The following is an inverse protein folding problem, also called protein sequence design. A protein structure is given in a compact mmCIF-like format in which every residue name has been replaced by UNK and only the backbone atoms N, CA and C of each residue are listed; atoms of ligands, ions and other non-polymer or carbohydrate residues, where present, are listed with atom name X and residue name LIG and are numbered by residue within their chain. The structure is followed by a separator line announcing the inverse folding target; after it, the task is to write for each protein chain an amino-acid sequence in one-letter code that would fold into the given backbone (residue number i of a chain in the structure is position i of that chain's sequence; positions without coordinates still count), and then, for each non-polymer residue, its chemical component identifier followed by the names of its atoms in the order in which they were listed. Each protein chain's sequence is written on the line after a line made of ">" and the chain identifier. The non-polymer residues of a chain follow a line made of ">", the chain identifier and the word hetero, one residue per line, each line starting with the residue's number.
data_IF_160666805706
#
_entry.id   IF_160666805706
#
_cell.length_a   1.000
_cell.length_b   1.000
_cell.length_c   1.000
_cell.angle_alpha   90.00
_cell.angle_beta   90.00
_cell.angle_gamma   90.00
#
_symmetry.space_group_name_H-M   'P 1'
#
loop_
_entity.id
_entity.type
_entity.pdbx_description
1 polymer ?
#
# COMPACT_ATOMS: atom_id res chain seq x y z
N UNK A 1 -19.98 3.47 -17.93
CA UNK A 1 -19.62 4.92 -16.98
C UNK A 1 -18.22 4.47 -17.29
N UNK A 2 -17.01 6.18 -17.13
CA UNK A 2 -16.03 5.79 -17.44
C UNK A 2 -15.42 5.03 -15.75
N UNK A 3 -14.34 4.68 -16.34
CA UNK A 3 -13.25 3.88 -15.39
C UNK A 3 -12.85 5.17 -14.52
N UNK A 4 -12.52 5.92 -13.27
CA UNK A 4 -12.34 6.84 -12.65
C UNK A 4 -10.68 5.76 -12.32
N UNK A 5 -10.19 6.98 -13.52
CA UNK A 5 -8.50 7.10 -13.92
C UNK A 5 -8.44 7.89 -12.89
N UNK A 6 -7.19 6.98 -12.05
CA UNK A 6 -6.75 7.50 -10.57
C UNK A 6 -6.14 9.14 -10.98
N UNK A 7 -6.15 10.08 -10.01
CA UNK A 7 -5.66 10.91 -10.41
C UNK A 7 -3.69 11.24 -10.28
N UNK A 8 -3.52 11.79 -11.52
CA UNK A 8 -1.93 11.50 -11.33
C UNK A 8 -1.64 11.66 -9.92
N UNK A 9 -0.32 11.66 -9.74
CA UNK A 9 0.13 11.45 -8.41
C UNK A 9 0.24 13.12 -8.07
N UNK A 10 0.52 13.83 -8.79
CA UNK A 10 1.05 14.98 -8.36
C UNK A 10 -0.24 15.83 -7.82
N UNK A 11 -1.81 15.34 -8.59
CA UNK A 11 -2.62 16.22 -8.28
C UNK A 11 -3.06 16.22 -6.57
N UNK A 12 -3.23 17.33 -6.31
CA UNK A 12 -3.79 17.50 -4.92
C UNK A 12 -4.95 17.17 -4.92
N UNK A 13 -5.56 16.73 -3.73
CA UNK A 13 -6.71 16.10 -3.69
C UNK A 13 -7.89 16.90 -3.72
N UNK A 14 -9.06 16.13 -4.65
CA UNK A 14 -10.12 17.05 -4.90
C UNK A 14 -10.55 17.95 -3.54
N UNK A 15 -10.67 17.30 -2.71
CA UNK A 15 -11.15 17.38 -1.29
C UNK A 15 -10.05 16.57 -0.29
N UNK A 16 -9.26 17.92 0.69
CA UNK A 16 -8.55 17.55 2.05
C UNK A 16 -8.59 18.47 3.07
N UNK A 17 -7.70 18.35 3.46
CA UNK A 17 -7.16 19.76 5.04
C UNK A 17 -6.03 20.42 4.06
N UNK A 18 -6.16 21.39 4.93
CA UNK A 18 -5.22 22.72 4.51
C UNK A 18 -3.58 21.77 4.16
N UNK A 19 -3.48 20.53 5.56
CA UNK A 19 -2.13 20.56 4.83
C UNK A 19 -2.23 19.51 3.98
N UNK A 20 -3.12 18.24 3.26
CA UNK A 20 -3.12 18.14 2.20
C UNK A 20 -2.88 18.70 0.49
N UNK A 21 -3.19 19.82 1.11
CA UNK A 21 -3.76 20.57 -0.40
C UNK A 21 -2.41 21.67 -0.42
N UNK A 22 -2.08 21.97 -0.04
CA UNK A 22 -0.58 22.71 0.72
C UNK A 22 0.53 22.36 0.12
N UNK A 23 0.67 20.72 0.64
CA UNK A 23 1.44 19.97 0.43
C UNK A 23 1.78 19.34 -0.78
N UNK A 24 0.26 19.19 -1.57
CA UNK A 24 -0.11 18.63 -2.63
C UNK A 24 0.09 19.81 -3.88
N UNK A 25 -0.45 21.07 -3.45
CA UNK A 25 0.01 22.11 -4.58
C UNK A 25 1.21 22.15 -4.68
N UNK A 26 2.43 22.00 -3.44
CA UNK A 26 3.70 21.98 -3.48
C UNK A 26 4.49 20.59 -4.48
N UNK A 27 3.67 19.87 -4.60
CA UNK A 27 4.31 18.43 -5.09
C UNK A 27 3.58 18.76 -6.20
N UNK A 28 2.13 19.19 -7.05
CA UNK A 28 1.87 19.69 -8.56
C UNK A 28 3.42 20.50 -8.74
N UNK A 29 3.94 22.03 -8.30
CA UNK A 29 4.50 22.55 -9.05
C UNK A 29 6.27 21.70 -8.97
N UNK A 30 6.34 21.27 -8.07
CA UNK A 30 7.75 20.38 -8.81
C UNK A 30 7.50 19.25 -9.71
N UNK A 31 6.43 18.72 -9.77
CA UNK A 31 6.10 18.14 -11.24
C UNK A 31 6.39 18.84 -12.11
N UNK A 32 5.83 19.68 -12.09
CA UNK A 32 5.58 20.59 -13.36
C UNK A 32 6.91 21.08 -13.74
N UNK A 33 7.66 22.04 -13.16
CA UNK A 33 9.34 22.08 -13.02
C UNK A 33 9.91 21.32 -13.26
N UNK A 34 9.96 20.10 -12.63
CA UNK A 34 11.12 18.54 -13.17
C UNK A 34 10.84 18.07 -15.08
N UNK A 35 9.56 18.14 -14.86
CA UNK A 35 8.64 17.92 -16.30
C UNK A 35 9.33 19.82 -17.34
N UNK A 36 9.22 20.24 -16.85
CA UNK A 36 9.73 21.72 -17.83
C UNK A 36 11.51 21.51 -18.24
N UNK A 37 12.09 21.17 -17.19
CA UNK A 37 13.40 21.14 -17.32
C UNK A 37 13.45 19.54 -17.90
N UNK A 38 12.86 18.52 -18.02
CA UNK A 38 13.21 17.66 -18.48
C UNK A 38 13.64 17.21 -19.55
N UNK A 39 15.03 15.87 -19.50
CA UNK A 39 14.91 15.19 -21.17
C UNK A 39 15.71 16.03 -21.91
N UNK A 40 16.33 16.65 -21.09
CA UNK A 40 17.38 17.60 -21.62
C UNK A 40 18.81 17.56 -21.78
N UNK A 41 19.83 17.80 -22.46
CA UNK A 41 21.48 17.59 -22.52
C UNK A 41 21.59 19.01 -22.35
N UNK A 42 23.28 19.51 -22.35
CA UNK A 42 23.58 20.42 -21.33
C UNK A 42 23.49 21.78 -22.26
N UNK A 43 23.01 21.65 -23.99
CA UNK A 43 22.71 22.65 -24.23
C UNK A 43 21.29 22.91 -24.23
N UNK A 44 20.29 22.14 -24.05
CA UNK A 44 18.87 22.41 -23.75
C UNK A 44 18.75 23.41 -22.21
N UNK A 45 19.34 22.57 -20.95
CA UNK A 45 19.91 23.05 -19.64
C UNK A 45 20.62 24.22 -19.84
N UNK A 46 21.39 24.86 -20.56
CA UNK A 46 22.12 26.50 -20.44
C UNK A 46 21.83 27.07 -21.60
N UNK A 47 20.26 26.74 -22.13
CA UNK A 47 19.67 27.88 -22.63
C UNK A 47 19.39 29.01 -22.18
N UNK A 48 19.29 29.68 -22.55
CA UNK A 48 18.77 31.56 -22.69
C UNK A 48 18.05 32.03 -22.92
N UNK A 49 16.29 33.25 -22.55
CA UNK A 49 15.47 33.49 -23.17
C UNK A 49 15.83 35.09 -23.11
N UNK A 50 15.93 35.78 -24.32
CA UNK A 50 15.88 37.51 -23.79
C UNK A 50 17.13 37.70 -23.58
N UNK A 51 16.89 38.59 -22.51
CA UNK A 51 18.01 39.34 -21.88
C UNK A 51 18.34 38.35 -20.46
N UNK A 52 17.39 37.62 -20.18
CA UNK A 52 17.59 36.74 -18.65
C UNK A 52 19.14 35.71 -19.12
N UNK A 53 19.46 36.12 -17.31
CA UNK A 53 20.51 35.03 -17.36
C UNK A 53 20.42 33.88 -16.94
N UNK A 54 18.73 33.74 -16.71
CA UNK A 54 18.35 32.14 -15.91
C UNK A 54 18.94 31.19 -17.11
N UNK A 55 18.72 29.79 -16.57
CA UNK A 55 19.25 28.51 -17.66
C UNK A 55 18.17 27.58 -16.58
N UNK A 56 17.46 26.51 -17.78
CA UNK A 56 16.55 25.21 -16.57
C UNK A 56 18.08 24.62 -15.46
N UNK A 57 19.47 24.35 -16.09
CA UNK A 57 20.35 23.54 -15.21
C UNK A 57 20.53 24.42 -13.89
N UNK A 58 19.96 26.05 -14.26
CA UNK A 58 20.30 27.07 -13.32
C UNK A 58 19.23 26.63 -12.22
N UNK A 59 18.04 26.71 -12.50
CA UNK A 59 16.58 26.61 -11.67
C UNK A 59 17.09 25.10 -11.16
N UNK A 60 17.39 24.03 -11.82
CA UNK A 60 17.72 22.72 -11.26
C UNK A 60 18.73 22.96 -9.93
N UNK A 61 19.57 22.94 -10.12
CA UNK A 61 20.47 23.91 -8.61
C UNK A 61 19.77 24.63 -8.14
N UNK A 62 19.41 25.81 -8.42
CA UNK A 62 18.45 26.80 -7.50
C UNK A 62 17.63 26.38 -6.75
N UNK A 63 16.67 25.41 -7.32
CA UNK A 63 15.54 25.05 -6.59
C UNK A 63 15.90 23.81 -5.56
N UNK A 64 17.01 22.52 -6.12
CA UNK A 64 17.83 22.46 -4.92
C UNK A 64 18.23 22.28 -3.93
N UNK A 65 18.69 23.94 -3.86
CA UNK A 65 19.49 24.70 -2.65
C UNK A 65 18.51 25.41 -2.11
N UNK A 66 17.32 25.14 -2.46
CA UNK A 66 16.17 26.09 -1.96
C UNK A 66 15.38 25.17 -0.61
N UNK A 67 15.11 24.06 -2.11
CA UNK A 67 14.64 22.53 -0.91
C UNK A 67 15.56 22.66 0.34
N UNK A 68 16.77 22.43 0.27
CA UNK A 68 17.85 21.89 1.20
C UNK A 68 17.96 23.43 2.16
N UNK A 69 17.54 24.84 2.08
CA UNK A 69 17.61 25.35 3.02
C UNK A 69 16.40 25.76 3.72
N UNK A 70 15.58 25.76 3.04
CA UNK A 70 13.82 25.88 3.62
C UNK A 70 14.13 24.92 4.43
N UNK A 71 14.01 23.20 4.14
CA UNK A 71 13.49 22.23 5.00
C UNK A 71 14.41 22.18 6.05
N UNK A 72 15.99 22.55 5.92
CA UNK A 72 16.78 22.42 6.76
C UNK A 72 16.94 23.69 8.09
N UNK A 73 17.77 24.88 6.96
CA UNK A 73 18.30 25.79 8.11
C UNK A 73 16.72 26.69 8.46
N UNK A 74 16.34 27.14 7.50
CA UNK A 74 14.97 27.87 7.95
C UNK A 74 13.98 27.02 8.57
N UNK A 75 13.74 25.61 8.99
CA UNK A 75 13.29 24.76 9.11
C UNK A 75 13.53 24.85 10.80
N UNK A 76 15.10 24.26 11.07
CA UNK A 76 15.38 23.72 12.31
C UNK A 76 16.88 24.50 13.15
N UNK A 77 17.43 25.45 11.96
CA UNK A 77 18.61 26.31 12.20
C UNK A 77 19.86 25.60 12.18
N UNK A 78 19.64 24.26 11.64
CA UNK A 78 21.03 22.86 11.29
C UNK A 78 21.29 23.66 9.98
N UNK A 79 22.63 23.73 9.92
CA UNK A 79 23.55 24.23 8.72
C UNK A 79 23.11 23.46 7.36
N UNK A 80 23.48 23.39 6.51
CA UNK A 80 23.44 22.75 5.24
C UNK A 80 24.25 21.94 5.52
N UNK A 81 23.79 20.45 5.19
CA UNK A 81 24.90 19.25 5.01
C UNK A 81 25.74 19.01 3.26
N UNK A 82 26.19 17.66 3.33
CA UNK A 82 26.49 17.39 2.05
C UNK A 82 24.81 16.70 0.81
N UNK A 83 25.59 17.75 -0.70
CA UNK A 83 26.88 17.40 -0.78
C UNK A 83 26.46 19.52 -0.98
N UNK A 84 25.99 20.11 -0.64
CA UNK A 84 26.32 21.36 -0.49
C UNK A 84 27.98 22.13 0.24
N UNK A 85 27.69 21.76 1.60
CA UNK A 85 29.45 21.61 1.71
C UNK A 85 30.57 21.24 1.11
N UNK A 86 30.30 20.29 0.30
CA UNK A 86 31.64 19.84 -0.14
C UNK A 86 32.25 20.41 -1.90
N UNK A 87 30.60 21.26 -1.94
CA UNK A 87 30.43 22.24 -3.02
C UNK A 87 31.52 23.07 -3.45
N UNK A 88 32.17 23.03 -4.72
CA UNK A 88 32.86 24.02 -5.00
C UNK A 88 31.99 25.56 -4.88
N UNK A 89 32.81 26.46 -5.02
CA UNK A 89 32.53 27.81 -4.69
C UNK A 89 31.29 28.43 -3.82
N UNK A 90 31.21 27.28 -2.73
CA UNK A 90 29.87 27.78 -1.83
C UNK A 90 29.92 29.09 -0.77
N UNK A 91 31.40 30.35 -0.88
CA UNK A 91 31.57 31.29 -0.40
C UNK A 91 31.50 32.58 -1.58
N UNK A 92 31.22 32.01 -2.62
CA UNK A 92 30.37 33.01 -3.36
C UNK A 92 28.95 33.49 -3.81
N UNK A 93 29.11 34.78 -4.24
CA UNK A 93 27.96 35.31 -5.01
C UNK A 93 26.82 34.23 -5.93
N UNK A 94 25.96 33.64 -5.81
CA UNK A 94 25.02 33.34 -6.97
C UNK A 94 25.29 31.79 -7.05
N UNK A 95 25.66 30.97 -6.22
CA UNK A 95 26.20 29.68 -6.73
C UNK A 95 24.55 28.63 -7.47
N UNK A 96 23.69 29.45 -6.95
CA UNK A 96 22.40 28.87 -6.85
C UNK A 96 22.16 28.83 -8.27
N UNK A 97 22.82 30.18 -9.37
CA UNK A 97 23.32 30.40 -10.71
C UNK A 97 23.88 29.77 -11.85
N UNK A 98 24.99 28.53 -10.93
CA UNK A 98 26.15 28.00 -11.40
C UNK A 98 26.05 27.07 -11.81
N UNK A 99 25.34 26.47 -13.20
CA UNK A 99 25.40 25.02 -13.44
C UNK A 99 25.71 24.97 -14.70
N UNK A 100 26.12 25.60 -15.36
CA UNK A 100 26.63 25.32 -16.83
C UNK A 100 27.91 24.55 -17.03
N UNK A 101 28.47 24.18 -15.94
CA UNK A 101 29.90 23.27 -16.17
C UNK A 101 29.30 21.97 -15.39
N UNK A 102 28.18 22.02 -14.76
CA UNK A 102 27.91 20.87 -14.56
C UNK A 102 27.02 20.01 -15.29
N UNK A 103 27.52 18.84 -15.13
CA UNK A 103 26.84 17.85 -16.20
C UNK A 103 25.19 17.28 -16.15
N UNK A 104 24.12 17.07 -16.88
CA UNK A 104 23.03 17.11 -16.81
C UNK A 104 22.37 16.21 -15.95
N UNK A 105 23.13 15.00 -15.77
CA UNK A 105 22.25 14.10 -14.98
C UNK A 105 22.38 14.46 -13.17
N UNK A 106 24.18 14.86 -13.04
CA UNK A 106 23.97 15.64 -11.97
C UNK A 106 23.17 16.45 -11.66
N UNK A 107 22.68 17.46 -12.30
CA UNK A 107 21.35 18.60 -11.72
C UNK A 107 20.32 18.06 -11.69
N UNK A 108 20.10 17.33 -12.38
CA UNK A 108 18.59 16.17 -12.08
C UNK A 108 19.00 15.29 -10.87
N UNK A 109 19.63 14.56 -10.70
CA UNK A 109 20.24 14.03 -9.46
C UNK A 109 20.58 14.79 -8.20
N UNK A 110 20.71 15.84 -8.24
CA UNK A 110 20.70 16.50 -7.12
C UNK A 110 19.47 17.47 -6.80
N UNK A 111 18.60 17.51 -8.21
CA UNK A 111 17.32 18.48 -7.74
C UNK A 111 16.27 17.35 -7.15
N UNK A 112 16.26 16.26 -7.96
CA UNK A 112 15.93 14.85 -6.69
C UNK A 112 15.63 15.01 -6.05
N UNK A 113 16.93 14.72 -5.36
CA UNK A 113 17.50 13.99 -3.82
C UNK A 113 17.25 15.44 -3.27
N UNK A 114 17.31 16.60 -3.41
CA UNK A 114 16.75 17.76 -2.68
C UNK A 114 15.05 17.73 -2.11
N UNK A 115 14.46 17.62 -3.41
CA UNK A 115 12.98 17.17 -3.39
C UNK A 115 12.51 15.97 -2.15
N UNK A 116 13.60 14.88 -2.44
CA UNK A 116 13.16 13.94 -1.48
C UNK A 116 13.01 14.53 -0.11
N UNK A 117 14.47 14.77 0.51
CA UNK A 117 14.94 15.26 1.53
C UNK A 117 14.04 16.60 2.18
N UNK A 118 13.29 16.82 1.61
CA UNK A 118 12.69 18.24 1.68
C UNK A 118 11.64 17.88 1.97
N UNK A 119 10.51 16.82 1.35
CA UNK A 119 9.55 16.02 1.77
C UNK A 119 10.00 15.67 3.07
N UNK A 120 10.27 14.83 3.14
CA UNK A 120 11.02 13.86 4.33
C UNK A 120 11.39 14.97 5.30
N UNK A 121 11.50 16.00 5.50
CA UNK A 121 11.51 17.06 6.67
C UNK A 121 10.21 17.87 7.08
N UNK A 122 10.00 18.16 6.05
CA UNK A 122 8.51 18.66 6.08
C UNK A 122 7.34 17.88 6.30
N UNK A 123 7.20 16.94 6.20
CA UNK A 123 6.38 15.86 6.68
C UNK A 123 6.43 15.34 8.08
N UNK A 124 7.77 15.26 8.71
CA UNK A 124 8.14 15.22 9.82
C UNK A 124 8.07 16.57 11.02
N UNK A 125 8.06 17.86 10.42
CA UNK A 125 7.84 18.82 10.90
C UNK A 125 6.30 19.09 10.78
N UNK A 126 5.41 18.67 10.60
CA UNK A 126 4.11 18.62 9.95
C UNK A 126 3.36 17.63 11.34
N UNK A 127 4.06 16.71 11.38
CA UNK A 127 3.70 15.25 12.55
C UNK A 127 3.99 15.75 13.66
N UNK A 128 4.86 16.59 13.84
CA UNK A 128 5.42 16.86 15.58
C UNK A 128 4.42 18.38 15.45
N UNK A 129 4.65 19.05 15.11
CA UNK A 129 3.77 20.51 15.84
C UNK A 129 3.03 21.46 14.79
N UNK A 130 2.47 20.37 13.76
CA UNK A 130 1.51 21.24 12.52
C UNK A 130 2.15 22.49 11.87
N UNK A 131 0.79 23.04 11.14
CA UNK A 131 1.26 24.23 10.17
C UNK A 131 1.36 25.44 11.50
N UNK A 132 1.47 25.28 12.60
CA UNK A 132 0.90 26.35 13.26
C UNK A 132 2.41 26.53 13.79
N UNK A 133 3.25 25.31 13.98
CA UNK A 133 4.51 25.21 14.68
C UNK A 133 5.78 26.88 14.73
N UNK A 134 6.28 26.93 15.22
CA UNK A 134 7.48 28.17 15.02
C UNK A 134 8.43 27.40 14.24
N UNK A 135 8.74 27.96 13.22
CA UNK A 135 10.43 27.50 12.86
C UNK A 135 11.38 28.41 12.94
N UNK A 136 12.93 28.04 12.81
CA UNK A 136 14.20 28.87 13.23
C UNK A 136 13.74 30.21 12.06
N UNK A 137 13.51 30.31 11.07
CA UNK A 137 13.41 31.83 10.19
C UNK A 137 12.69 32.75 10.95
N UNK A 138 13.49 33.83 11.21
CA UNK A 138 13.17 34.92 11.46
C UNK A 138 13.44 35.60 13.37
N UNK A 139 13.73 33.86 13.89
CA UNK A 139 14.69 33.83 15.10
C UNK A 139 15.59 35.05 15.58
N UNK A 140 16.50 35.22 15.18
CA UNK A 140 17.20 35.91 15.26
C UNK A 140 16.95 37.21 15.39
N UNK A 141 15.74 37.74 14.47
CA UNK A 141 15.36 39.31 14.75
C UNK A 141 13.97 39.34 14.65
N UNK A 142 13.76 38.74 16.14
CA UNK A 142 12.91 38.30 16.80
C UNK A 142 11.75 38.43 16.33
N UNK A 143 11.17 38.06 14.92
CA UNK A 143 9.78 37.87 13.99
C UNK A 143 9.84 35.63 14.74
N UNK A 144 8.20 36.25 14.35
CA UNK A 144 7.93 34.29 14.75
C UNK A 144 6.74 34.21 13.46
N UNK A 145 7.87 32.84 13.21
CA UNK A 145 7.56 32.43 11.60
C UNK A 145 6.97 31.42 11.73
N UNK A 146 5.97 30.85 11.10
CA UNK A 146 4.96 29.42 11.47
C UNK A 146 5.36 28.39 10.34
N UNK A 147 5.39 27.46 10.45
CA UNK A 147 5.58 26.39 9.23
C UNK A 147 4.75 26.28 8.29
N UNK A 148 3.45 26.87 7.88
CA UNK A 148 2.50 27.74 7.42
C UNK A 148 3.63 28.91 6.58
N UNK A 149 3.68 29.71 6.79
CA UNK A 149 4.29 30.43 6.41
C UNK A 149 5.57 30.04 5.26
N UNK A 150 6.51 29.44 6.08
CA UNK A 150 7.79 28.56 5.27
C UNK A 150 7.30 28.24 4.18
N UNK A 151 6.26 27.31 4.43
CA UNK A 151 5.77 26.65 2.99
C UNK A 151 5.19 27.39 1.98
N UNK A 152 4.28 28.30 2.36
CA UNK A 152 3.79 28.96 1.37
C UNK A 152 5.29 29.77 0.68
N UNK A 153 6.03 29.97 1.50
CA UNK A 153 7.51 30.96 0.81
C UNK A 153 7.95 29.78 -0.01
N UNK A 154 7.73 28.78 0.02
CA UNK A 154 8.66 27.44 -0.87
C UNK A 154 7.73 27.51 -2.17
N UNK A 155 6.14 27.44 -2.00
CA UNK A 155 5.20 27.21 -3.06
C UNK A 155 5.64 28.27 -3.77
N UNK A 156 5.65 30.05 -3.35
CA UNK A 156 6.00 30.90 -4.38
C UNK A 156 7.13 31.23 -4.73
N UNK A 157 8.31 30.26 -4.34
CA UNK A 157 9.43 30.21 -5.38
C UNK A 157 9.38 29.53 -6.06
N UNK A 158 8.62 28.16 -6.05
CA UNK A 158 8.53 27.29 -7.57
C UNK A 158 7.59 28.17 -8.11
N UNK A 159 6.27 28.86 -8.07
CA UNK A 159 5.39 29.22 -8.92
C UNK A 159 6.21 30.35 -9.89
N UNK A 160 7.18 30.82 -9.11
CA UNK A 160 7.87 32.30 -9.44
C UNK A 160 9.15 31.15 -10.85
N UNK A 161 9.82 29.93 -10.33
CA UNK A 161 10.42 29.49 -11.20
C UNK A 161 10.27 28.55 -12.37
N UNK A 162 9.19 27.80 -11.83
CA UNK A 162 7.87 26.98 -12.68
C UNK A 162 7.76 27.81 -14.15
N UNK A 163 7.31 29.57 -14.16
CA UNK A 163 7.31 30.21 -15.10
C UNK A 163 8.29 30.67 -16.05
N UNK A 164 9.35 30.68 -15.20
CA UNK A 164 10.72 31.01 -16.18
C UNK A 164 10.63 29.28 -16.75
N UNK A 165 10.81 28.26 -16.25
CA UNK A 165 10.86 27.18 -17.11
C UNK A 165 10.27 26.72 -17.79
N UNK A 166 8.87 27.38 -18.27
CA UNK A 166 7.94 27.78 -19.03
C UNK A 166 8.76 28.40 -20.15
N UNK A 167 8.65 29.56 -20.84
CA UNK A 167 9.37 29.98 -21.77
C UNK A 167 11.17 29.47 -21.88
N UNK A 168 11.48 28.98 -20.71
CA UNK A 168 12.98 27.81 -21.54
C UNK A 168 12.54 26.92 -22.16
N UNK A 169 11.63 26.02 -21.60
CA UNK A 169 11.08 24.79 -22.08
C UNK A 169 10.97 25.26 -23.39
N UNK A 170 9.61 25.86 -23.89
CA UNK A 170 9.22 26.79 -25.08
C UNK A 170 10.55 27.11 -26.20
N UNK A 171 11.73 27.40 -25.34
CA UNK A 171 12.52 27.87 -26.04
C UNK A 171 13.21 26.38 -26.35
N UNK A 172 13.70 25.56 -25.81
CA UNK A 172 14.21 24.72 -26.35
C UNK A 172 13.64 23.82 -27.41
N UNK A 173 13.03 23.56 -26.68
CA UNK A 173 11.57 22.32 -27.92
C UNK A 173 10.15 22.57 -27.42
N UNK A 174 9.97 23.72 -27.31
CA UNK A 174 8.26 24.14 -28.09
C UNK A 174 7.06 22.97 -26.72
N UNK A 175 8.11 22.82 -25.40
CA UNK A 175 7.13 22.04 -25.12
C UNK A 175 6.13 23.05 -24.09
N UNK A 176 4.77 23.01 -23.91
CA UNK A 176 3.97 24.09 -23.61
C UNK A 176 3.11 23.16 -22.46
N UNK A 177 2.06 23.47 -21.42
CA UNK A 177 0.99 22.95 -20.72
C UNK A 177 1.21 23.56 -19.34
N UNK A 178 0.17 23.59 -18.72
CA UNK A 178 0.13 23.77 -17.38
C UNK A 178 0.71 22.78 -16.56
N UNK A 179 0.58 21.26 -16.63
CA UNK A 179 0.66 20.18 -15.82
C UNK A 179 1.73 18.81 -16.56
N UNK A 180 1.90 17.80 -16.27
CA UNK A 180 3.16 16.76 -16.82
C UNK A 180 2.00 15.94 -17.37
N UNK A 181 2.16 15.12 -18.35
CA UNK A 181 0.88 14.40 -19.01
C UNK A 181 0.59 12.93 -18.11
N UNK A 182 0.30 12.37 -17.99
CA UNK A 182 -0.27 11.36 -16.87
C UNK A 182 0.57 10.00 -16.73
N UNK A 183 1.47 9.61 -18.08
CA UNK A 183 2.39 8.62 -18.09
C UNK A 183 3.57 9.47 -18.25
N UNK A 184 3.94 10.33 -17.58
CA UNK A 184 5.30 11.63 -17.79
C UNK A 184 5.60 10.68 -16.55
N UNK A 185 7.02 10.16 -17.06
CA UNK A 185 8.40 9.81 -16.08
C UNK A 185 9.58 10.54 -16.31
N UNK A 186 10.40 11.20 -15.31
CA UNK A 186 11.10 11.97 -15.32
C UNK A 186 12.41 11.01 -15.72
N UNK A 187 12.98 12.05 -17.20
CA UNK A 187 14.39 11.30 -17.83
C UNK A 187 15.46 11.78 -16.91
N UNK A 188 16.52 10.36 -17.00
CA UNK A 188 17.36 10.67 -15.75
C UNK A 188 17.81 10.49 -14.44
N UNK A 189 16.66 9.70 -13.85
CA UNK A 189 16.42 8.92 -13.34
C UNK A 189 17.33 7.27 -13.61
N UNK A 190 18.53 7.30 -12.52
CA UNK A 190 19.75 6.69 -13.06
C UNK A 190 19.47 5.67 -14.00
N UNK A 191 19.59 5.42 -14.69
CA UNK A 191 19.60 4.56 -16.18
C UNK A 191 21.05 3.87 -15.85
N UNK A 192 21.76 2.71 -15.22
CA UNK A 192 22.92 2.10 -15.22
C UNK A 192 23.29 1.26 -16.29
N UNK A 193 22.10 1.39 -16.96
CA UNK A 193 22.08 -0.23 -18.35
C UNK A 193 21.32 -1.02 -17.72
N UNK A 194 20.41 -1.22 -16.99
CA UNK A 194 19.57 -2.23 -16.97
C UNK A 194 18.25 -1.29 -16.90
N UNK A 195 17.36 -1.00 -17.68
CA UNK A 195 16.27 -0.27 -17.75
C UNK A 195 15.33 -0.65 -16.77
N UNK A 196 15.10 0.68 -15.99
CA UNK A 196 14.02 0.65 -14.83
C UNK A 196 13.57 1.79 -14.80
N UNK A 197 11.89 1.77 -14.07
CA UNK A 197 11.02 2.39 -14.07
C UNK A 197 10.94 3.21 -12.49
N UNK A 198 10.02 4.33 -12.28
CA UNK A 198 10.05 5.18 -11.51
C UNK A 198 10.87 4.89 -9.56
N UNK A 199 11.60 5.43 -9.14
CA UNK A 199 12.29 5.51 -8.05
C UNK A 199 11.46 4.76 -6.57
N UNK A 200 11.71 3.72 -6.95
CA UNK A 200 11.27 2.25 -6.27
C UNK A 200 12.74 2.50 -4.60
N UNK A 201 11.68 2.08 -3.73
CA UNK A 201 12.30 2.03 -2.68
C UNK A 201 13.72 1.33 -2.43
N UNK A 202 14.83 1.51 -3.04
CA UNK A 202 15.75 0.58 -3.04
C UNK A 202 16.67 0.37 -1.34
N UNK A 203 16.74 -1.19 -1.23
CA UNK A 203 17.24 -1.69 -0.14
C UNK A 203 18.63 -2.04 -0.64
N UNK A 204 19.78 -1.24 -0.39
CA UNK A 204 20.87 -2.10 -0.48
C UNK A 204 21.82 -2.42 0.98
N UNK A 205 22.39 -3.71 1.09
CA UNK A 205 23.08 -4.22 1.98
C UNK A 205 22.97 -3.40 3.24
N UNK A 206 21.69 -3.58 3.71
CA UNK A 206 20.77 -3.08 4.86
C UNK A 206 20.99 -4.54 6.14
N UNK A 207 20.96 -4.91 6.77
CA UNK A 207 20.48 -5.59 7.84
C UNK A 207 19.25 -5.01 8.61
N UNK A 208 18.29 -5.14 8.89
CA UNK A 208 17.24 -4.54 9.18
C UNK A 208 16.42 -5.75 10.03
N UNK A 209 17.71 -6.38 11.41
CA UNK A 209 17.38 -7.55 12.46
C UNK A 209 16.23 -6.81 12.84
N UNK A 210 14.96 -7.66 13.11
CA UNK A 210 13.80 -7.17 14.22
C UNK A 210 12.83 -6.40 13.61
N UNK A 211 13.24 -5.29 12.38
CA UNK A 211 12.30 -4.20 11.98
C UNK A 211 10.92 -4.73 11.60
N UNK A 212 9.56 -4.06 12.10
CA UNK A 212 8.62 -4.62 11.81
C UNK A 212 7.91 -3.37 11.25
N UNK A 213 7.29 -3.64 10.00
CA UNK A 213 6.45 -2.19 9.24
C UNK A 213 5.32 -2.98 8.91
N UNK A 214 4.20 -1.95 8.98
CA UNK A 214 2.85 -2.30 9.02
C UNK A 214 2.25 -1.04 8.31
N UNK A 215 1.14 -1.59 6.98
CA UNK A 215 0.10 -0.64 6.19
C UNK A 215 1.71 0.25 5.67
N UNK A 216 2.86 -0.40 4.44
CA UNK A 216 3.84 0.41 4.24
C UNK A 216 3.67 0.07 2.81
N UNK A 217 3.22 0.72 1.90
CA UNK A 217 3.37 0.90 0.67
C UNK A 217 5.14 0.39 -0.12
N UNK A 218 5.40 -0.70 -0.46
CA UNK A 218 6.58 -1.13 -1.22
C UNK A 218 6.49 -1.73 -2.94
N UNK A 219 5.35 -1.25 -3.58
CA UNK A 219 5.34 -1.17 -4.84
C UNK A 219 6.28 -0.76 -5.77
N UNK A 220 6.99 -1.63 -6.46
CA UNK A 220 8.14 -1.31 -7.27
C UNK A 220 9.58 -1.87 -6.38
N UNK A 221 9.48 -1.77 -5.12
CA UNK A 221 10.35 -2.60 -4.32
C UNK A 221 11.19 -3.02 -4.56
N UNK A 222 12.65 -2.45 -4.56
CA UNK A 222 14.37 -3.36 -5.45
C UNK A 222 14.42 -3.60 -3.95
N UNK A 223 15.06 -5.29 -3.67
CA UNK A 223 15.93 -5.61 -2.18
C UNK A 223 17.39 -6.31 -2.84
N UNK A 224 18.20 -5.64 -3.69
CA UNK A 224 19.36 -6.24 -4.19
C UNK A 224 20.24 -6.74 -2.92
N UNK A 225 20.92 -7.64 -2.70
CA UNK A 225 21.59 -7.74 -2.13
C UNK A 225 21.42 -8.11 -0.30
N UNK A 226 20.04 -8.13 -0.25
CA UNK A 226 19.35 -7.99 0.78
C UNK A 226 19.24 -9.38 1.90
N UNK A 227 19.33 -10.07 2.79
CA UNK A 227 19.64 -10.96 3.64
C UNK A 227 17.90 -10.54 4.06
N UNK A 228 17.11 -11.81 3.68
CA UNK A 228 15.53 -12.09 4.52
C UNK A 228 15.32 -13.20 5.37
N UNK A 229 16.79 -13.73 5.72
CA UNK A 229 16.40 -14.82 6.29
C UNK A 229 15.28 -15.00 7.58
N UNK A 230 14.88 -15.70 7.76
CA UNK A 230 13.32 -15.98 8.87
C UNK A 230 12.70 -14.80 8.61
N UNK A 231 12.52 -14.26 7.39
CA UNK A 231 11.22 -12.73 6.97
C UNK A 231 10.32 -13.29 7.22
N UNK A 232 9.23 -12.46 7.89
CA UNK A 232 7.90 -13.36 7.93
C UNK A 232 6.93 -12.39 7.12
N UNK A 233 6.31 -12.56 5.97
CA UNK A 233 5.64 -11.74 5.63
C UNK A 233 3.62 -11.96 5.51
N UNK A 234 3.61 -10.91 6.16
CA UNK A 234 1.52 -11.32 6.44
C UNK A 234 0.95 -10.52 5.80
N UNK A 235 0.03 -10.42 5.63
CA UNK A 235 -1.20 -10.00 5.07
C UNK A 235 -0.22 -9.22 3.25
N UNK A 236 0.79 -9.62 3.02
CA UNK A 236 1.82 -8.63 1.81
C UNK A 236 0.78 -8.92 0.70
N UNK A 237 0.83 -7.95 -0.08
CA UNK A 237 0.43 -8.25 -1.70
C UNK A 237 1.56 -8.47 -2.29
N UNK A 238 1.92 -9.82 -2.47
CA UNK A 238 3.29 -10.23 -3.41
C UNK A 238 2.95 -10.20 -4.83
N UNK A 239 1.75 -9.53 -5.74
CA UNK A 239 1.67 -9.42 -7.35
C UNK A 239 2.73 -8.66 -7.70
N UNK A 240 3.17 -9.38 -8.53
CA UNK A 240 4.16 -8.71 -9.87
C UNK A 240 5.53 -8.56 -9.34
N UNK A 241 5.71 -9.60 -8.23
CA UNK A 241 6.94 -9.51 -7.53
C UNK A 241 7.69 -10.22 -8.49
N UNK A 242 9.30 -9.99 -9.18
CA UNK A 242 9.92 -10.64 -9.97
C UNK A 242 11.40 -11.20 -8.76
N UNK A 243 11.39 -12.70 -9.03
CA UNK A 243 12.67 -12.92 -7.66
C UNK A 243 13.92 -13.92 -8.90
N UNK A 244 14.95 -12.95 -9.22
CA UNK A 244 15.84 -13.37 -9.96
C UNK A 244 17.42 -13.51 -9.38
N UNK A 245 17.75 -14.56 -9.40
CA UNK A 245 19.53 -14.59 -9.60
C UNK A 245 19.70 -14.69 -7.59
N UNK A 246 18.32 -15.20 -7.05
CA UNK A 246 18.22 -15.85 -5.82
C UNK A 246 17.84 -16.88 -4.75
N UNK A 247 18.46 -17.63 -3.76
CA UNK A 247 18.36 -18.45 -3.11
C UNK A 247 16.85 -18.76 -2.42
N UNK A 248 16.36 -19.27 -3.07
CA UNK A 248 15.03 -20.12 -2.50
C UNK A 248 15.53 -21.28 -1.30
N UNK A 249 15.90 -20.98 -0.36
CA UNK A 249 15.88 -22.12 0.72
C UNK A 249 15.15 -22.08 1.81
N UNK A 250 14.32 -23.14 1.85
CA UNK A 250 13.59 -23.75 3.11
C UNK A 250 12.23 -22.52 3.20
N UNK A 251 11.56 -22.01 1.77
CA UNK A 251 10.81 -21.05 1.71
C UNK A 251 9.31 -21.54 2.09
N UNK A 252 8.73 -21.37 2.58
CA UNK A 252 6.91 -21.76 3.17
C UNK A 252 5.87 -20.75 2.64
N UNK A 253 5.19 -21.54 1.67
CA UNK A 253 4.09 -20.43 0.85
C UNK A 253 2.90 -21.69 1.65
N UNK A 254 2.34 -21.20 2.71
CA UNK A 254 1.05 -21.58 3.27
C UNK A 254 0.00 -20.88 2.81
N UNK A 255 -1.23 -21.66 2.76
CA UNK A 255 -2.62 -20.63 2.70
C UNK A 255 -2.68 -19.36 2.25
N UNK A 256 -2.36 -18.97 0.58
CA UNK A 256 -2.69 -17.68 0.35
C UNK A 256 -3.30 -18.49 -1.03
N UNK A 257 -3.74 -17.29 -2.13
CA UNK A 257 -3.93 -17.49 -3.54
C UNK A 257 -3.13 -17.71 -4.37
N UNK A 258 -2.74 -18.83 -5.13
CA UNK A 258 -1.63 -18.80 -5.56
C UNK A 258 -2.16 -18.56 -7.44
N UNK A 259 -1.75 -17.40 -7.86
CA UNK A 259 -2.43 -17.59 -8.71
C UNK A 259 -1.29 -16.99 -10.10
N UNK A 260 -0.82 -17.58 -11.00
CA UNK A 260 0.13 -17.68 -11.92
C UNK A 260 1.47 -17.53 -11.30
N UNK A 261 1.96 -18.37 -10.51
CA UNK A 261 3.08 -18.77 -9.90
C UNK A 261 4.25 -19.66 -10.75
N UNK A 262 5.41 -18.67 -11.34
CA UNK A 262 6.30 -18.99 -12.08
C UNK A 262 7.34 -19.60 -11.34
N UNK A 263 8.01 -20.41 -11.69
CA UNK A 263 9.40 -21.43 -11.04
C UNK A 263 10.09 -21.38 -12.33
N UNK A 264 11.31 -20.62 -13.00
CA UNK A 264 12.40 -21.48 -13.83
C UNK A 264 11.28 -21.32 -15.09
N UNK A 265 10.75 -20.84 -15.53
CA UNK A 265 9.50 -20.76 -16.64
C UNK A 265 8.29 -21.79 -16.34
N UNK A 266 8.28 -22.60 -15.14
CA UNK A 266 6.90 -23.62 -15.12
C UNK A 266 6.49 -23.15 -14.18
N UNK A 267 5.15 -22.69 -14.71
CA UNK A 267 3.42 -22.18 -13.78
C UNK A 267 3.72 -23.47 -12.82
N UNK A 268 3.51 -23.19 -11.43
CA UNK A 268 3.42 -24.30 -10.74
C UNK A 268 1.82 -24.52 -9.95
N UNK A 269 1.17 -23.49 -10.15
CA UNK A 269 -0.28 -23.57 -9.87
C UNK A 269 -1.13 -24.64 -10.12
N UNK A 270 -0.85 -25.10 -11.66
CA UNK A 270 -1.74 -26.28 -11.53
C UNK A 270 -1.00 -27.61 -10.97
N UNK A 271 0.07 -27.78 -11.11
CA UNK A 271 0.83 -29.00 -10.11
C UNK A 271 0.54 -28.91 -8.98
N UNK A 272 0.68 -27.79 -7.90
CA UNK A 272 -0.02 -27.70 -6.54
C UNK A 272 -1.10 -28.04 -6.59
N UNK A 273 -2.22 -27.39 -7.30
CA UNK A 273 -3.11 -28.11 -7.24
C UNK A 273 -3.45 -29.98 -7.40
N UNK A 274 -3.24 -29.60 -8.18
CA UNK A 274 -3.02 -30.93 -8.62
C UNK A 274 -1.93 -32.54 -7.56
N UNK A 275 -1.72 -32.04 -6.75
CA UNK A 275 -1.11 -32.34 -5.50
C UNK A 275 -2.12 -32.09 -4.44
N UNK A 276 -2.73 -31.19 -4.50
CA UNK A 276 -3.50 -31.05 -3.40
C UNK A 276 -4.56 -31.69 -3.78
N UNK A 277 -5.15 -31.89 -4.94
CA UNK A 277 -6.16 -32.50 -5.28
C UNK A 277 -6.03 -34.36 -4.74
N UNK A 278 -5.04 -34.40 -5.09
CA UNK A 278 -4.56 -35.79 -5.09
C UNK A 278 -4.16 -36.26 -3.43
N UNK A 279 -3.67 -35.35 -2.34
CA UNK A 279 -4.13 -35.31 -0.90
C UNK A 279 -5.36 -35.02 -0.39
N UNK A 280 -6.20 -34.39 -0.56
CA UNK A 280 -7.57 -34.48 -0.42
C UNK A 280 -8.92 -34.49 -1.59
N UNK A 281 -9.27 -36.06 -2.29
CA UNK A 281 -10.16 -35.68 -3.31
C UNK A 281 -11.66 -34.91 -3.50
N UNK A 282 -11.57 -34.55 -2.04
CA UNK A 282 -12.86 -33.79 -1.76
C UNK A 282 -12.46 -32.07 -1.76
N UNK A 283 -11.46 -31.38 -1.51
CA UNK A 283 -10.99 -30.40 -2.14
C UNK A 283 -11.73 -29.64 -3.41
N UNK A 284 -11.54 -30.18 -4.62
CA UNK A 284 -12.37 -30.02 -5.89
C UNK A 284 -13.88 -29.18 -5.70
N UNK A 285 -14.51 -29.69 -4.42
CA UNK A 285 -15.72 -29.52 -4.11
C UNK A 285 -16.10 -27.95 -3.64
N UNK A 286 -14.70 -27.28 -2.95
CA UNK A 286 -14.90 -26.26 -2.69
C UNK A 286 -14.66 -24.84 -3.63
N UNK A 287 -14.66 -25.39 -4.64
CA UNK A 287 -14.45 -24.65 -5.81
C UNK A 287 -15.20 -24.72 -7.25
N UNK A 288 -16.84 -24.81 -6.86
CA UNK A 288 -17.64 -25.29 -8.03
C UNK A 288 -18.25 -23.94 -8.72
N UNK A 289 -18.50 -24.60 -10.11
CA UNK A 289 -19.13 -23.88 -11.07
C UNK A 289 -20.49 -24.03 -11.56
N UNK A 290 -21.47 -25.05 -10.33
CA UNK A 290 -22.90 -24.70 -10.85
C UNK A 290 -23.71 -25.06 -8.96
N UNK A 291 -24.92 -24.59 -9.38
CA UNK A 291 -25.86 -24.36 -8.25
C UNK A 291 -25.64 -25.65 -7.62
N UNK A 292 -25.58 -26.88 -7.67
CA UNK A 292 -25.43 -28.20 -7.33
C UNK A 292 -23.96 -28.34 -6.65
N UNK A 293 -23.13 -28.01 -7.04
CA UNK A 293 -21.98 -27.97 -6.58
C UNK A 293 -21.74 -27.23 -5.56
N UNK A 294 -22.24 -25.66 -5.48
CA UNK A 294 -22.21 -24.86 -4.51
C UNK A 294 -22.98 -26.01 -3.00
N UNK A 295 -23.71 -26.60 -3.38
CA UNK A 295 -24.97 -26.84 -1.63
C UNK A 295 -23.60 -28.32 -1.60
N UNK A 296 -23.23 -28.80 -2.95
CA UNK A 296 -22.19 -30.30 -2.19
C UNK A 296 -21.16 -29.75 -1.63
N UNK A 297 -20.66 -28.82 -2.21
CA UNK A 297 -19.16 -28.12 -1.07
C UNK A 297 -19.49 -27.57 0.10
N UNK A 298 -20.36 -26.78 0.14
CA UNK A 298 -21.33 -26.21 1.24
C UNK A 298 -21.22 -27.41 2.51
N UNK A 299 -21.86 -28.54 2.20
CA UNK A 299 -22.51 -29.93 2.54
C UNK A 299 -20.86 -30.33 3.08
N UNK A 300 -20.10 -30.16 2.25
CA UNK A 300 -18.36 -30.98 2.79
C UNK A 300 -18.05 -29.78 3.93
N UNK A 301 -17.97 -28.74 3.53
CA UNK A 301 -17.47 -27.71 4.49
C UNK A 301 -18.00 -27.87 5.90
N UNK A 302 -19.49 -27.85 6.04
CA UNK A 302 -20.04 -28.05 7.01
C UNK A 302 -19.59 -29.25 7.62
N UNK A 303 -19.93 -30.20 7.15
CA UNK A 303 -19.32 -31.63 7.84
C UNK A 303 -17.92 -31.63 8.26
N UNK A 304 -16.90 -31.04 8.05
CA UNK A 304 -15.35 -30.67 7.92
C UNK A 304 -15.78 -30.01 9.50
N UNK A 305 -16.16 -28.66 9.66
CA UNK A 305 -16.33 -27.63 10.72
C UNK A 305 -16.72 -28.63 11.83
N UNK A 306 -17.86 -28.93 11.34
CA UNK A 306 -17.89 -30.19 12.69
C UNK A 306 -17.39 -30.63 13.35
N UNK A 307 -16.51 -31.63 13.09
CA UNK A 307 -15.18 -32.38 12.95
C UNK A 307 -14.40 -31.35 14.10
N UNK A 308 -14.19 -30.35 13.07
CA UNK A 308 -12.88 -29.54 13.86
C UNK A 308 -13.22 -28.54 15.00
N UNK A 309 -14.68 -28.48 15.02
CA UNK A 309 -15.37 -27.63 16.17
C UNK A 309 -15.68 -28.77 17.60
N UNK A 310 -15.65 -30.14 17.11
CA UNK A 310 -15.99 -31.72 17.97
C UNK A 310 -14.40 -31.90 18.36
N UNK A 311 -12.99 -31.59 17.95
CA UNK A 311 -11.66 -31.31 18.16
C UNK A 311 -11.14 -30.36 19.12
N UNK A 312 -11.62 -29.04 18.38
CA UNK A 312 -11.49 -28.29 19.44
C UNK A 312 -12.23 -28.44 21.01
N UNK A 313 -13.67 -28.67 21.06
CA UNK A 313 -14.23 -28.85 22.23
C UNK A 313 -13.43 -30.04 23.11
N UNK A 314 -12.74 -30.63 22.71
CA UNK A 314 -11.61 -31.20 23.77
C UNK A 314 -10.46 -30.77 24.64
N UNK A 315 -10.41 -29.48 24.10
CA UNK A 315 -9.16 -28.74 24.60
C UNK A 315 -9.75 -27.56 25.73
N UNK A 316 -9.16 -27.19 26.70
CA UNK A 316 -9.52 -26.75 27.68
C UNK A 316 -10.16 -25.19 27.27
N UNK A 317 -11.45 -24.22 27.39
CA UNK A 317 -12.07 -23.57 26.83
C UNK A 317 -10.77 -22.19 26.90
N UNK A 318 -9.89 -21.98 27.64
CA UNK A 318 -9.27 -20.82 27.78
C UNK A 318 -8.28 -21.60 26.66
N UNK A 319 -7.45 -22.29 26.16
CA UNK A 319 -6.37 -22.37 24.73
C UNK A 319 -7.24 -22.38 23.63
N UNK A 320 -8.78 -22.00 23.21
CA UNK A 320 -9.80 -21.59 22.31
C UNK A 320 -9.47 -20.15 22.23
N UNK A 321 -8.44 -18.87 22.71
CA UNK A 321 -8.31 -18.05 23.11
C UNK A 321 -6.89 -17.60 22.77
N UNK A 322 -5.91 -18.82 22.86
CA UNK A 322 -4.25 -18.72 22.41
C UNK A 322 -3.93 -18.25 21.09
N UNK A 323 -3.40 -17.25 20.83
CA UNK A 323 -3.08 -17.13 19.41
C UNK A 323 -1.52 -17.96 19.25
N UNK A 324 -1.52 -18.78 18.05
CA UNK A 324 -0.39 -19.47 17.28
C UNK A 324 0.13 -18.77 16.58
N UNK A 325 1.65 -18.69 16.67
CA UNK A 325 2.62 -17.84 16.35
C UNK A 325 1.75 -16.39 15.59
N UNK A 326 1.34 -15.56 16.48
CA UNK A 326 1.17 -14.38 16.21
C UNK A 326 0.02 -14.81 15.41
N UNK A 327 -0.73 -15.55 14.70
CA UNK A 327 -2.23 -15.64 14.05
C UNK A 327 -3.42 -15.45 15.03
N UNK A 328 -4.58 -15.35 14.53
CA UNK A 328 -5.70 -15.45 15.41
C UNK A 328 -6.04 -16.40 16.03
N UNK A 329 -6.24 -16.56 17.19
CA UNK A 329 -6.89 -17.87 17.69
C UNK A 329 -7.96 -18.41 17.57
N UNK A 330 -8.22 -19.62 17.70
CA UNK A 330 -9.67 -20.39 17.09
C UNK A 330 -11.12 -19.63 17.19
N UNK A 331 -11.33 -18.79 18.66
CA UNK A 331 -11.90 -18.05 18.71
C UNK A 331 -12.20 -17.15 17.36
N UNK A 332 -11.14 -16.12 17.57
CA UNK A 332 -11.02 -15.07 16.33
C UNK A 332 -10.95 -15.67 15.51
N UNK A 333 -11.06 -17.10 14.60
CA UNK A 333 -11.11 -17.14 13.86
C UNK A 333 -13.00 -17.61 13.60
N UNK A 334 -13.28 -18.01 14.03
CA UNK A 334 -14.60 -18.12 14.08
C UNK A 334 -15.50 -16.80 13.72
N UNK A 335 -15.59 -16.17 14.94
CA UNK A 335 -15.57 -14.87 14.95
C UNK A 335 -15.37 -13.71 13.35
N UNK A 336 -13.98 -14.38 12.26
CA UNK A 336 -14.06 -13.53 11.18
C UNK A 336 -14.90 -14.86 10.17
N UNK A 337 -15.30 -16.20 10.60
CA UNK A 337 -15.73 -16.60 9.71
C UNK A 337 -17.37 -15.94 9.56
N UNK A 338 -18.29 -15.63 10.86
CA UNK A 338 -19.71 -14.73 10.79
C UNK A 338 -19.09 -13.75 10.35
N UNK A 339 -18.24 -12.38 10.20
CA UNK A 339 -18.19 -11.57 9.61
C UNK A 339 -18.11 -11.62 7.70
N UNK A 340 -17.15 -12.99 7.50
CA UNK A 340 -17.16 -13.33 6.18
C UNK A 340 -18.51 -13.44 5.55
N UNK A 341 -19.15 -14.38 5.93
CA UNK A 341 -20.08 -14.86 5.59
C UNK A 341 -21.61 -13.52 5.70
N UNK A 342 -21.69 -13.07 6.89
CA UNK A 342 -22.40 -11.51 6.66
C UNK A 342 -22.30 -10.35 5.40
N UNK A 343 -20.77 -10.44 5.43
CA UNK A 343 -20.36 -9.48 4.30
C UNK A 343 -20.99 -10.11 2.99
N UNK A 344 -20.26 -10.88 2.61
CA UNK A 344 -20.60 -11.55 1.69
C UNK A 344 -21.96 -12.25 0.86
N UNK A 345 -22.25 -12.94 2.13
CA UNK A 345 -23.94 -13.19 1.76
C UNK A 345 -25.24 -12.40 2.34
N UNK A 346 -25.07 -11.59 3.55
CA UNK A 346 -26.12 -10.84 3.79
C UNK A 346 -26.13 -9.66 3.65
N UNK A 347 -24.82 -9.44 3.54
CA UNK A 347 -24.69 -7.73 2.64
C UNK A 347 -25.24 -8.18 0.75
N UNK A 348 -23.95 -8.74 0.66
CA UNK A 348 -23.29 -9.02 -1.28
C UNK A 348 -24.62 -9.46 -1.59
N UNK A 349 -25.20 -10.62 -0.89
CA UNK A 349 -26.20 -11.22 -1.87
C UNK A 349 -27.72 -11.09 -1.19
N UNK A 350 -27.68 -10.56 -0.40
CA UNK A 350 -29.06 -10.51 0.61
C UNK A 350 -29.48 -8.58 0.49
N UNK A 351 -28.15 -7.82 -0.01
CA UNK A 351 -28.51 -6.72 0.14
C UNK A 351 -28.75 -6.35 1.60
N UNK A 352 -28.52 -6.67 2.97
CA UNK A 352 -28.60 -6.14 3.82
C UNK A 352 -27.83 -5.02 4.07
N UNK A 353 -27.75 -3.79 4.58
CA UNK A 353 -27.11 -2.68 4.57
C UNK A 353 -25.77 -3.21 6.32
N UNK A 354 -26.46 -3.51 7.13
CA UNK A 354 -26.02 -3.33 8.43
C UNK A 354 -25.94 -5.26 8.65
N UNK A 355 -25.54 -6.05 8.39
CA UNK A 355 -25.63 -7.63 8.98
C UNK A 355 -24.90 -8.10 10.04
N UNK A 356 -24.15 -6.84 10.82
CA UNK A 356 -23.24 -6.95 11.58
C UNK A 356 -23.59 -7.62 13.11
N UNK A 357 -23.33 -8.93 13.48
CA UNK A 357 -23.12 -9.13 14.52
C UNK A 357 -22.28 -8.64 15.42
N UNK A 358 -22.48 -8.06 16.91
CA UNK A 358 -21.18 -7.49 17.82
C UNK A 358 -19.71 -8.79 17.83
N UNK A 359 -20.74 -9.36 17.45
CA UNK A 359 -19.42 -10.75 17.93
C UNK A 359 -18.27 -10.72 16.61
N UNK A 360 -19.34 -10.50 15.48
CA UNK A 360 -18.04 -10.37 14.18
C UNK A 360 -16.94 -9.79 14.50
N UNK A 361 -16.08 -9.96 13.53
CA UNK A 361 -14.30 -9.92 13.18
C UNK A 361 -14.05 -9.50 12.35
N UNK A 362 -13.85 -8.35 11.51
CA UNK A 362 -12.72 -8.27 10.45
C UNK A 362 -11.72 -8.37 10.29
N UNK A 363 -10.81 -8.39 8.92
CA UNK A 363 -9.36 -9.02 9.02
C UNK A 363 -8.98 -7.22 9.37
N UNK A 364 -7.66 -7.80 10.08
CA UNK A 364 -7.02 -7.10 11.06
C UNK A 364 -6.53 -5.64 10.52
N UNK A 365 -6.62 -5.41 8.88
CA UNK A 365 -5.96 -4.16 7.93
C UNK A 365 -7.17 -2.98 7.92
N UNK A 366 -8.71 -3.81 8.12
CA UNK A 366 -10.09 -3.25 7.94
C UNK A 366 -10.12 -1.39 8.50
N UNK A 367 -10.02 -0.45 7.41
CA UNK A 367 -10.37 0.87 7.75
C UNK A 367 -11.02 1.17 9.18
N UNK A 368 -10.62 2.01 9.97
CA UNK A 368 -11.52 2.45 11.29
C UNK A 368 -12.84 3.40 10.80
N UNK A 369 -13.07 4.37 9.68
CA UNK A 369 -14.30 4.59 9.20
C UNK A 369 -15.12 4.05 8.35
N UNK A 370 -15.24 2.88 8.43
CA UNK A 370 -16.29 1.68 7.73
C UNK A 370 -16.75 1.14 8.69
N UNK A 371 -17.02 1.55 9.72
CA UNK A 371 -17.93 1.09 10.99
C UNK A 371 -17.88 -0.30 11.29
N UNK A 372 -17.65 -1.05 10.74
CA UNK A 372 -17.30 -2.72 11.01
C UNK A 372 -17.42 -3.41 12.34
N UNK A 373 -18.16 -4.40 12.60
CA UNK A 373 -17.80 -4.65 14.04
C UNK A 373 -16.22 -5.03 14.24
N UNK A 374 -15.52 -4.68 15.64
CA UNK A 374 -14.25 -4.76 15.61
C UNK A 374 -13.14 -4.77 16.92
N UNK A 375 -14.60 -5.12 18.21
CA UNK A 375 -13.98 -5.63 19.26
C UNK A 375 -13.32 -6.46 19.58
N UNK A 376 -12.14 -6.32 19.60
CA UNK A 376 -10.93 -7.51 19.99
C UNK A 376 -10.89 -7.92 21.30
N UNK A 377 -11.39 -7.54 22.39
CA UNK A 377 -11.35 -7.50 23.60
C UNK A 377 -12.65 -8.43 24.25
N UNK A 378 -13.25 -8.29 22.83
CA UNK A 378 -14.35 -9.44 23.77
C UNK A 378 -13.99 -10.92 23.44
N UNK A 379 -14.74 -11.61 24.26
CA UNK A 379 -13.95 -13.25 24.59
C UNK A 379 -14.71 -13.89 25.08
N UNK A 380 -15.69 -14.20 23.81
CA UNK A 380 -17.13 -15.28 23.61
C UNK A 380 -16.72 -16.47 24.27
N UNK A 381 -17.47 -17.26 24.61
CA UNK A 381 -17.19 -18.59 25.08
C UNK A 381 -17.78 -19.22 23.83
N UNK A 382 -16.54 -20.47 23.59
CA UNK A 382 -17.28 -21.51 22.15
C UNK A 382 -18.26 -21.59 21.63
N UNK A 383 -19.48 -21.99 22.70
CA UNK A 383 -21.18 -21.73 22.32
C UNK A 383 -21.46 -20.75 21.91
N UNK A 384 -21.08 -19.73 22.91
CA UNK A 384 -21.68 -18.13 22.09
C UNK A 384 -21.56 -17.57 20.04
N UNK A 385 -20.31 -18.10 20.45
CA UNK A 385 -19.65 -17.48 18.96
C UNK A 385 -20.26 -18.68 18.16
N UNK A 386 -20.31 -20.02 18.39
CA UNK A 386 -20.87 -21.03 17.54
C UNK A 386 -22.30 -20.84 17.14
N UNK A 387 -22.80 -20.24 18.45
CA UNK A 387 -24.73 -19.77 17.64
C UNK A 387 -24.39 -18.82 16.75
N UNK A 388 -24.04 -17.77 16.90
CA UNK A 388 -24.24 -16.72 15.81
C UNK A 388 -23.30 -17.52 14.83
N UNK A 389 -22.57 -17.93 14.64
CA UNK A 389 -22.01 -18.94 13.14
C UNK A 389 -23.14 -19.84 12.49
N UNK A 390 -23.90 -20.86 13.78
CA UNK A 390 -25.01 -21.13 13.00
C UNK A 390 -26.30 -20.52 12.36
N UNK A 391 -26.59 -19.20 12.81
CA UNK A 391 -27.19 -18.31 12.13
C UNK A 391 -26.76 -17.78 10.44
N UNK A 392 -25.33 -17.54 10.72
CA UNK A 392 -25.07 -16.92 9.68
C UNK A 392 -24.60 -18.35 8.52
N UNK A 393 -25.01 -19.18 9.19
CA UNK A 393 -24.98 -20.58 8.50
C UNK A 393 -26.01 -21.25 7.43
N UNK A 394 -26.88 -20.73 8.41
CA UNK A 394 -28.77 -20.97 8.35
C UNK A 394 -28.79 -19.65 6.96
N UNK A 395 -28.42 -18.58 6.97
CA UNK A 395 -28.62 -18.00 6.04
C UNK A 395 -27.43 -17.86 4.74
N UNK A 396 -26.89 -19.06 4.34
CA UNK A 396 -26.14 -19.59 3.98
C UNK A 396 -27.25 -20.42 2.91
N UNK A 397 -27.09 -21.49 4.00
CA UNK A 397 -28.46 -22.45 3.22
C UNK A 397 -29.50 -22.12 2.75
N UNK A 398 -30.05 -21.05 3.07
CA UNK A 398 -31.21 -20.20 2.70
C UNK A 398 -31.52 -19.92 1.08
N UNK A 399 -29.73 -19.28 1.13
CA UNK A 399 -29.52 -18.86 -0.37
C UNK A 399 -29.43 -19.67 -1.13
N UNK A 400 -28.45 -20.93 -0.63
CA UNK A 400 -28.28 -22.01 -1.65
C UNK A 400 -29.47 -22.97 -1.82
N UNK A 401 -30.41 -23.04 -1.09
CA UNK A 401 -31.46 -23.82 -1.29
C UNK A 401 -32.47 -23.30 -2.40
N UNK A 402 -32.48 -22.13 -2.91
CA UNK A 402 -33.37 -21.86 -3.83
C UNK A 402 -32.01 -21.30 -5.04
N UNK A 403 -31.00 -22.24 -5.41
CA UNK A 403 -29.89 -21.08 -5.82
C UNK A 403 -29.80 -21.86 -7.17
N UNK A 404 -30.30 -21.19 -8.73
CA UNK A 404 -30.37 -21.64 -9.94
C UNK A 404 -28.93 -21.56 -10.80
N UNK A 405 -28.57 -22.12 -11.48
CA UNK A 405 -27.00 -21.61 -12.49
C UNK A 405 -27.38 -20.08 -13.01
N UNK A 406 -28.56 -19.65 -13.37
CA UNK A 406 -28.97 -18.34 -13.80
C UNK A 406 -28.75 -17.47 -12.94
N UNK A 407 -29.06 -17.71 -11.51
CA UNK A 407 -28.64 -16.23 -10.20
C UNK A 407 -27.33 -16.48 -9.88
N UNK A 408 -26.31 -17.43 -10.36
CA UNK A 408 -24.77 -17.42 -10.24
C UNK A 408 -24.71 -16.01 -10.89
N UNK A 409 -24.52 -16.11 -11.97
CA UNK A 409 -23.71 -14.69 -13.05
C UNK A 409 -24.87 -13.85 -12.54
N UNK A 410 -25.95 -13.42 -12.04
CA UNK A 410 -26.30 -12.23 -11.51
C UNK A 410 -25.86 -11.25 -10.63
N UNK A 411 -25.53 -10.03 -10.81
CA UNK A 411 -25.34 -9.09 -9.49
C UNK A 411 -26.49 -8.97 -8.93
N UNK A 412 -26.27 -8.63 -7.47
CA UNK A 412 -27.86 -8.30 -7.01
C UNK A 412 -27.83 -6.79 -7.07
N UNK A 413 -29.26 -6.80 -7.10
CA UNK A 413 -29.76 -5.16 -7.59
C UNK A 413 -29.65 -3.81 -6.25
N UNK A 414 -29.16 -4.55 -4.85
CA UNK A 414 -29.16 -3.82 -3.85
C UNK A 414 -27.43 -3.50 -3.63
N UNK A 415 -26.86 -2.58 -4.68
CA UNK A 415 -25.54 -1.95 -4.14
C UNK A 415 -26.07 -1.25 -3.05
N UNK A 416 -25.46 -1.78 -1.85
CA UNK A 416 -24.82 -1.50 -0.97
C UNK A 416 -24.36 -0.41 -0.72
N UNK A 417 -24.72 0.79 -0.24
CA UNK A 417 -24.04 2.04 -0.56
C UNK A 417 -23.18 1.70 0.89
N UNK A 418 -21.54 1.37 1.00
CA UNK A 418 -20.43 1.23 1.91
C UNK A 418 -19.67 0.67 1.54
N UNK A 419 -18.19 0.54 2.12
CA UNK A 419 -16.77 0.26 1.44
C UNK A 419 -16.96 -1.49 1.48
N UNK A 420 -17.27 -2.12 2.24
CA UNK A 420 -17.13 -3.67 1.67
C UNK A 420 -18.34 -4.70 2.19
N UNK A 421 -18.70 -5.50 1.30
CA UNK A 421 -18.04 -5.84 0.01
C UNK A 421 -18.17 -5.00 -1.10
N UNK A 422 -16.79 -4.94 -2.29
CA UNK A 422 -17.22 -4.34 -3.28
C UNK A 422 -18.33 -4.51 -4.08
N UNK A 423 -18.90 -3.61 -4.79
CA UNK A 423 -19.83 -3.48 -5.50
C UNK A 423 -19.74 -4.12 -6.53
N UNK A 424 -21.15 -4.58 -7.38
CA UNK A 424 -21.09 -5.10 -9.12
C UNK A 424 -20.25 -6.90 -8.49
N UNK A 425 -20.11 -7.35 -7.53
CA UNK A 425 -19.78 -8.84 -7.44
C UNK A 425 -21.05 -9.41 -7.28
N UNK A 426 -21.16 -10.85 -8.13
CA UNK A 426 -21.95 -11.68 -8.76
C UNK A 426 -22.26 -12.50 -7.40
N UNK A 427 -23.56 -13.15 -7.57
CA UNK A 427 -23.87 -14.10 -6.42
C UNK A 427 -22.63 -15.39 -6.44
N UNK A 428 -22.25 -15.66 -7.32
CA UNK A 428 -21.07 -17.07 -7.62
C UNK A 428 -19.74 -16.13 -6.97
N UNK A 429 -18.98 -14.77 -6.92
CA UNK A 429 -18.32 -14.87 -6.61
C UNK A 429 -18.50 -14.90 -4.94
N UNK A 430 -19.51 -13.73 -4.44
CA UNK A 430 -19.77 -13.50 -3.19
C UNK A 430 -19.77 -15.22 -2.80
N UNK A 431 -20.34 -16.30 -3.31
CA UNK A 431 -20.51 -18.02 -2.65
C UNK A 431 -19.18 -17.92 -2.71
N UNK A 432 -18.65 -17.45 -3.69
CA UNK A 432 -17.15 -18.49 -4.34
C UNK A 432 -15.91 -18.15 -2.80
N UNK A 433 -16.21 -16.94 -2.72
CA UNK A 433 -15.39 -16.32 -1.42
C UNK A 433 -15.74 -16.74 -0.42
N UNK A 434 -16.94 -17.21 0.13
CA UNK A 434 -17.28 -17.66 1.72
C UNK A 434 -16.73 -19.28 1.58
N UNK A 435 -16.82 -19.88 0.44
CA UNK A 435 -16.55 -21.38 0.52
C UNK A 435 -14.60 -21.13 0.87
N UNK A 436 -14.22 -20.27 -0.24
CA UNK A 436 -12.98 -20.61 0.04
C UNK A 436 -12.46 -20.17 1.34
N UNK A 437 -12.89 -19.02 1.76
CA UNK A 437 -12.67 -17.95 3.17
C UNK A 437 -12.84 -19.34 4.41
N UNK A 438 -13.87 -20.13 4.54
CA UNK A 438 -14.38 -21.22 5.24
C UNK A 438 -13.28 -22.26 4.97
N UNK A 439 -12.97 -22.82 4.17
CA UNK A 439 -11.66 -23.87 3.63
C UNK A 439 -10.37 -23.31 4.08
N UNK A 440 -10.25 -22.31 3.96
CA UNK A 440 -8.49 -21.81 4.16
C UNK A 440 -8.41 -21.40 5.71
N UNK A 441 -9.35 -20.79 6.44
CA UNK A 441 -9.44 -20.86 8.15
C UNK A 441 -9.62 -21.88 8.60
N UNK A 442 -10.57 -23.09 8.09
CA UNK A 442 -9.97 -24.70 8.60
C UNK A 442 -8.97 -25.18 8.23
N UNK A 443 -8.38 -25.08 7.42
CA UNK A 443 -6.51 -25.29 7.53
C UNK A 443 -5.77 -24.60 8.67
N UNK A 444 -6.05 -23.52 8.89
CA UNK A 444 -5.24 -22.50 9.74
C UNK A 444 -5.90 -23.45 11.00
N UNK A 445 -6.88 -23.51 11.53
CA UNK A 445 -7.49 -24.00 12.96
C UNK A 445 -7.09 -25.04 13.23
N UNK A 446 -6.91 -26.19 12.04
CA UNK A 446 -6.62 -27.84 12.08
C UNK A 446 -4.86 -27.66 12.59
N UNK A 447 -4.11 -26.95 11.76
CA UNK A 447 -2.99 -26.73 12.22
C UNK A 447 -2.10 -25.88 13.41
N UNK A 448 -3.36 -25.24 14.17
CA UNK A 448 -3.42 -24.69 15.49
C UNK A 448 -3.69 -25.64 16.42
N UNK A 449 -4.55 -26.16 16.38
CA UNK A 449 -4.92 -27.09 16.95
C UNK A 449 -4.26 -28.25 17.20
N UNK A 450 -3.66 -28.72 16.34
CA UNK A 450 -2.76 -29.76 16.66
C UNK A 450 -1.42 -29.08 17.02
N UNK A 451 -1.32 -27.78 17.31
CA UNK A 451 0.02 -27.07 18.10
C UNK A 451 -0.45 -26.94 19.34
N UNK A 452 -1.38 -26.33 19.31
CA UNK A 452 -2.49 -26.80 21.17
C UNK A 452 -1.79 -27.75 21.45
N UNK A 453 -2.77 -29.04 20.97
CA UNK A 453 -2.87 -30.41 21.54
C UNK A 453 -1.55 -30.84 22.28
N UNK A 454 -0.51 -30.16 20.96
CA UNK A 454 0.63 -31.02 21.54
C UNK A 454 1.70 -30.16 22.92
N UNK A 455 0.95 -28.88 23.23
CA UNK A 455 1.79 -28.42 24.24
C UNK A 455 1.61 -28.57 25.57
N UNK A 456 2.53 -28.67 26.49
CA UNK A 456 1.72 -29.33 27.48
C UNK A 456 1.45 -27.94 28.46
N UNK A 457 0.60 -28.39 29.29
CA UNK A 457 -0.33 -27.45 30.19
C UNK A 457 0.51 -26.78 31.29
N UNK A 458 1.08 -25.74 30.65
CA UNK A 458 2.11 -24.75 31.54
C UNK A 458 2.34 -23.56 31.55
N UNK A 459 3.01 -23.23 30.10
CA UNK A 459 3.92 -22.34 29.65
C UNK A 459 2.68 -21.68 28.85
N UNK A 460 2.95 -20.14 29.73
CA UNK A 460 1.76 -19.12 29.28
C UNK A 460 3.17 -18.45 28.67
#
# INVERSE_FOLDING_TARGET
>A
MAETEAAPPWEPPLSGTEVEHLLGALDRQRATFRWKADGRGRAGLTTTVGASTVTLGGLLKHLALVEDVQSTVKLTGEPLGEPWTSMPGMDGPHLEWTAADDEPAFLYALYDAAVERSRARFAAAVADGGLNQRVHLGSDQGLVTSLRRLLFDLLEEYGRHTGHADLLSEAVDGRVGEDPPPDWVPVGAVDDGEGHEPAVPRFEQRRMLGATSRAVDLTGAEFTYVDLDGATFRGANLRRVTISGSDLVDVTITAGDLENVVINDVDVVPLVDAELDRRDPERPLVHPSDADGFRRGWDLLERRWAETVARARALPPERLHDSVEGEWSFVQTLRHLVFATQSWVGRGVLGDPTPWHPLALPWDEAPDDWNLPRDREVRPNLDEVLAVRAESQAMVRRVLDDLTDAQLDTVPEVVVDGPWPPAGETVRQCLSVVLDEEYAHRLFAERDLALLESRPSGDV
#
